data_IF_256340755692
#
_entry.id   IF_256340755692
#
_cell.length_a   1.000
_cell.length_b   1.000
_cell.length_c   1.000
_cell.angle_alpha   90.00
_cell.angle_beta   90.00
_cell.angle_gamma   90.00
#
_symmetry.space_group_name_H-M   'P 1'
#
loop_
_entity.id
_entity.type
_entity.pdbx_description
1 polymer ?
#
# COMPACT_ATOMS: atom_id res chain seq x y z
N UNK A 1 -7.52 -8.90 -7.65
CA UNK A 1 -7.45 -9.30 -6.59
C UNK A 1 -6.50 -7.91 -5.68
N UNK A 2 -5.38 -8.25 -5.95
CA UNK A 2 -4.57 -6.99 -4.80
C UNK A 2 -5.06 -5.70 -5.10
N UNK A 3 -5.48 -5.16 -6.24
CA UNK A 3 -5.93 -3.26 -6.73
C UNK A 3 -7.20 -3.37 -5.74
N UNK A 4 -8.03 -4.49 -5.84
CA UNK A 4 -9.39 -4.53 -4.80
C UNK A 4 -9.03 -4.12 -3.72
N UNK A 5 -8.17 -5.00 -2.49
CA UNK A 5 -7.60 -4.79 -1.66
C UNK A 5 -7.09 -3.32 -1.09
N UNK A 6 -6.29 -2.53 -1.87
CA UNK A 6 -5.70 -1.42 -2.25
C UNK A 6 -6.71 -0.76 -2.03
N UNK A 7 -8.25 -0.49 -2.89
CA UNK A 7 -9.01 0.28 -2.39
C UNK A 7 -10.05 -0.06 -1.38
N UNK A 8 -9.92 -1.35 -0.50
CA UNK A 8 -10.61 -1.24 0.56
C UNK A 8 -9.77 -0.84 1.93
N UNK A 9 -8.49 -1.24 1.88
CA UNK A 9 -7.60 -0.32 2.80
C UNK A 9 -7.63 1.13 3.16
N UNK A 10 -7.74 1.87 1.91
CA UNK A 10 -8.01 2.97 2.15
C UNK A 10 -9.78 3.60 3.07
N UNK A 11 -10.84 3.17 2.79
CA UNK A 11 -12.18 2.91 3.42
C UNK A 11 -11.99 2.31 4.67
N UNK A 12 -10.65 1.33 5.05
CA UNK A 12 -10.55 0.98 7.07
C UNK A 12 -10.21 1.86 7.58
N UNK A 13 -8.97 2.28 7.04
CA UNK A 13 -8.09 3.25 7.54
C UNK A 13 -7.83 4.08 7.19
N UNK A 14 -9.06 5.32 8.19
CA UNK A 14 -8.72 6.77 7.84
C UNK A 14 -7.75 7.92 8.18
N UNK A 15 -6.99 7.40 8.51
CA UNK A 15 -5.59 7.89 8.53
C UNK A 15 -4.28 7.66 7.71
N UNK A 16 -4.91 6.63 6.48
CA UNK A 16 -4.05 6.20 5.57
C UNK A 16 -4.67 6.63 4.21
N UNK A 17 -4.09 7.58 3.31
CA UNK A 17 -4.36 7.96 1.82
C UNK A 17 -3.25 6.99 0.87
N UNK A 18 -3.99 6.28 0.09
CA UNK A 18 -3.51 5.52 -0.79
C UNK A 18 -3.25 6.32 -2.57
N UNK A 19 -2.42 6.94 -2.64
CA UNK A 19 -1.95 7.57 -3.98
C UNK A 19 -1.81 6.15 -4.90
N UNK A 20 -1.13 6.51 -5.71
CA UNK A 20 -0.98 6.03 -7.31
C UNK A 20 -0.35 4.52 -6.80
N UNK A 21 -0.82 3.45 -7.52
CA UNK A 21 -0.44 2.22 -7.27
C UNK A 21 -0.71 1.39 -8.59
N UNK A 22 0.82 0.68 -8.60
CA UNK A 22 0.43 0.04 -9.75
C UNK A 22 1.04 -1.22 -9.08
N UNK A 23 -0.10 -2.15 -9.68
CA UNK A 23 0.49 -3.55 -9.94
C UNK A 23 0.74 -4.53 -10.78
N UNK A 24 2.01 -5.05 -10.74
CA UNK A 24 2.92 -5.98 -11.84
C UNK A 24 2.57 -7.42 -11.53
N UNK A 25 3.34 -8.42 -12.40
CA UNK A 25 3.48 -9.63 -11.81
C UNK A 25 3.68 -10.51 -10.46
N UNK A 26 4.79 -9.63 -9.99
CA UNK A 26 5.77 -9.92 -9.29
C UNK A 26 5.88 -8.94 -7.60
N UNK A 27 5.44 -7.73 -8.12
CA UNK A 27 5.21 -6.86 -6.98
C UNK A 27 4.14 -5.74 -7.24
N UNK A 28 4.19 -4.82 -6.11
CA UNK A 28 3.28 -3.73 -5.83
C UNK A 28 3.86 -1.87 -5.64
N UNK A 29 4.08 -1.60 -6.56
CA UNK A 29 4.21 -0.43 -6.20
C UNK A 29 3.02 0.82 -5.80
N UNK A 30 3.47 1.10 -4.37
CA UNK A 30 2.09 2.26 -4.36
C UNK A 30 2.56 3.40 -3.30
N UNK A 31 2.18 4.40 -3.22
CA UNK A 31 2.35 5.69 -2.56
C UNK A 31 1.42 5.44 -1.06
N UNK A 32 2.23 5.77 -0.19
CA UNK A 32 0.99 5.81 1.08
C UNK A 32 1.65 6.91 1.60
N UNK A 33 0.31 7.50 1.72
CA UNK A 33 0.38 8.98 3.02
C UNK A 33 -0.18 8.41 3.87
N UNK A 34 0.49 8.60 5.32
CA UNK A 34 0.32 8.51 6.30
C UNK A 34 -0.16 9.79 7.22
N UNK A 35 -1.34 10.20 7.68
CA UNK A 35 -1.75 11.30 8.11
C UNK A 35 -3.50 11.27 8.28
N UNK A 36 -4.09 12.01 9.28
CA UNK A 36 -5.65 12.66 9.03
C UNK A 36 -5.47 13.11 7.99
N UNK A 37 -6.69 12.82 6.73
CA UNK A 37 -6.63 14.23 5.65
C UNK A 37 -7.18 15.45 6.50
N UNK A 38 -7.24 16.51 5.58
CA UNK A 38 -7.17 17.56 6.06
C UNK A 38 -8.79 18.00 6.65
N UNK A 39 -9.52 17.55 5.68
CA UNK A 39 -10.84 17.54 5.84
C UNK A 39 -10.84 17.07 7.26
N UNK A 40 -10.67 15.94 7.74
CA UNK A 40 -11.09 15.13 9.71
C UNK A 40 -10.03 16.60 10.13
N UNK A 41 -8.81 16.83 9.81
CA UNK A 41 -8.01 17.89 10.67
C UNK A 41 -8.91 18.96 11.00
N UNK A 42 -9.85 19.57 9.91
CA UNK A 42 -10.84 20.71 10.39
C UNK A 42 -11.66 20.78 11.42
N UNK A 43 -12.17 19.43 11.50
CA UNK A 43 -13.44 19.33 12.57
C UNK A 43 -13.08 18.99 13.34
N UNK A 44 -11.75 17.97 13.48
CA UNK A 44 -10.86 17.23 14.96
C UNK A 44 -10.20 18.39 15.65
N UNK A 45 -9.82 19.84 14.86
CA UNK A 45 -8.86 20.30 16.07
C UNK A 45 -10.37 21.21 16.64
N UNK A 46 -11.23 21.46 16.80
CA UNK A 46 -12.37 21.93 17.31
C UNK A 46 -12.50 20.98 18.76
N UNK A 47 -12.60 20.04 18.35
CA UNK A 47 -13.06 18.66 19.33
C UNK A 47 -11.59 18.23 20.17
N UNK A 48 -10.14 18.12 19.66
CA UNK A 48 -9.36 17.31 19.57
C UNK A 48 -8.08 17.98 20.63
N UNK A 49 -8.25 19.49 21.20
CA UNK A 49 -7.35 19.27 21.98
C UNK A 49 -7.23 19.00 23.55
N UNK A 50 -8.00 17.89 23.69
CA UNK A 50 -8.41 16.64 24.65
C UNK A 50 -8.13 15.27 23.88
N UNK A 51 -8.19 15.40 23.08
CA UNK A 51 -8.15 13.88 21.85
C UNK A 51 -6.41 13.71 21.71
N UNK A 52 -6.08 14.41 21.35
CA UNK A 52 -4.11 14.61 20.91
C UNK A 52 -3.08 14.39 22.04
N UNK A 53 -3.89 13.96 23.53
CA UNK A 53 -3.05 13.75 24.09
C UNK A 53 -3.19 12.27 24.75
N UNK A 54 -4.16 11.68 23.92
CA UNK A 54 -4.56 9.88 24.14
C UNK A 54 -3.68 9.37 23.04
N UNK A 55 -2.65 8.79 23.72
CA UNK A 55 -1.72 7.42 22.99
C UNK A 55 -2.67 6.39 22.04
N UNK A 56 -3.72 6.53 21.57
CA UNK A 56 -4.18 5.24 20.71
C UNK A 56 -3.60 5.30 19.31
N UNK A 57 -1.83 4.34 19.22
CA UNK A 57 -1.36 3.87 18.32
C UNK A 57 -1.39 4.30 17.03
N UNK A 58 -0.59 5.44 16.89
CA UNK A 58 -0.47 5.93 15.36
C UNK A 58 -0.34 4.41 14.71
N UNK A 59 -0.89 4.12 13.10
CA UNK A 59 -0.67 3.07 12.39
C UNK A 59 0.57 3.24 11.14
N UNK A 60 1.46 2.55 11.82
CA UNK A 60 3.15 3.07 10.98
C UNK A 60 2.43 2.31 9.67
N UNK A 61 3.84 2.45 8.87
CA UNK A 61 4.11 2.06 7.03
C UNK A 61 3.55 0.30 7.37
N UNK A 62 4.44 -0.16 8.31
CA UNK A 62 4.65 -1.41 8.12
C UNK A 62 3.06 -1.96 8.59
N UNK A 63 2.41 -1.29 9.65
CA UNK A 63 0.86 -1.85 9.86
C UNK A 63 0.33 -1.87 8.48
N UNK A 64 0.61 -0.41 7.61
CA UNK A 64 0.00 -0.47 6.31
C UNK A 64 0.07 -1.93 5.44
N UNK A 65 1.45 -1.84 5.23
CA UNK A 65 1.81 -3.05 4.23
C UNK A 65 1.75 -4.38 5.09
N UNK A 66 1.48 -4.50 6.14
CA UNK A 66 1.66 -5.78 6.72
C UNK A 66 0.37 -6.29 6.81
N UNK A 67 -0.97 -5.31 6.39
CA UNK A 67 -2.31 -5.73 6.60
C UNK A 67 -2.34 -5.85 4.76
N UNK A 68 -1.98 -5.06 3.66
CA UNK A 68 -1.77 -5.55 2.40
C UNK A 68 -1.62 -6.38 2.06
N UNK A 69 -0.51 -7.10 2.55
CA UNK A 69 0.03 -8.67 2.26
C UNK A 69 -0.83 -9.80 3.19
N UNK A 70 -1.35 -9.29 4.05
CA UNK A 70 -1.89 -10.53 5.19
C UNK A 70 -3.63 -10.57 4.45
N UNK A 71 -4.42 -9.24 3.52
CA UNK A 71 -5.03 -9.63 3.37
C UNK A 71 -5.31 -10.50 2.08
N UNK A 72 -4.35 -10.07 1.24
CA UNK A 72 -3.98 -10.41 -0.25
C UNK A 72 -3.94 -11.94 -0.11
N UNK A 73 -2.87 -12.63 0.94
CA UNK A 73 -2.62 -13.67 0.87
C UNK A 73 -3.65 -14.75 1.13
N UNK A 74 -4.63 -14.23 2.51
CA UNK A 74 -5.88 -14.85 2.60
C UNK A 74 -6.50 -14.69 1.31
N UNK A 75 -7.05 -13.71 1.11
CA UNK A 75 -7.88 -14.35 -0.28
C UNK A 75 -7.00 -15.30 -1.63
N UNK A 76 -6.08 -14.87 -1.76
CA UNK A 76 -5.39 -15.88 -2.94
C UNK A 76 -5.38 -17.54 -2.53
N UNK A 77 -5.08 -17.76 -0.74
CA UNK A 77 -5.49 -18.62 -0.41
C UNK A 77 -7.04 -19.49 -0.88
N UNK A 78 -7.72 -18.58 0.01
CA UNK A 78 -9.51 -18.85 -1.04
C UNK A 78 -9.65 -19.24 -2.37
N UNK A 79 -8.71 -18.13 -2.73
CA UNK A 79 -9.21 -18.23 -4.69
C UNK A 79 -8.16 -19.94 -4.86
N UNK A 80 -7.32 -20.19 -4.55
CA UNK A 80 -6.83 -21.51 -4.71
C UNK A 80 -7.69 -22.62 -4.40
N UNK A 81 -8.28 -22.67 -3.22
CA UNK A 81 -9.44 -23.61 -2.61
C UNK A 81 -10.52 -23.57 -3.28
N UNK A 82 -10.98 -22.71 -3.55
CA UNK A 82 -12.81 -22.60 -3.90
C UNK A 82 -13.20 -22.11 -5.40
N UNK A 83 -11.36 -21.58 -6.00
CA UNK A 83 -11.77 -20.83 -7.63
C UNK A 83 -10.45 -21.45 -8.48
N UNK A 84 -9.67 -22.70 -8.21
CA UNK A 84 -9.08 -23.15 -8.99
C UNK A 84 -7.53 -22.08 -9.23
N UNK A 85 -7.07 -21.36 -8.52
CA UNK A 85 -5.90 -20.56 -8.78
C UNK A 85 -5.28 -21.25 -8.73
N UNK A 86 -3.89 -20.98 -8.77
CA UNK A 86 -2.79 -22.00 -9.05
C UNK A 86 -2.13 -21.86 -7.43
N UNK A 87 -1.61 -23.26 -7.07
CA UNK A 87 -0.85 -22.84 -5.46
C UNK A 87 0.60 -22.10 -5.43
N UNK A 88 0.33 -21.55 -4.28
CA UNK A 88 2.34 -21.47 -4.46
C UNK A 88 2.84 -22.34 -3.25
N UNK A 89 4.02 -22.45 -3.36
CA UNK A 89 4.54 -23.50 -2.59
C UNK A 89 4.97 -22.77 -0.92
N UNK A 90 5.70 -21.40 -0.65
CA UNK A 90 5.74 -20.66 0.05
C UNK A 90 4.98 -19.78 0.73
N UNK A 91 5.31 -18.58 0.25
CA UNK A 91 4.79 -17.12 0.26
C UNK A 91 4.25 -16.30 -0.71
N UNK A 92 3.32 -15.65 -0.43
CA UNK A 92 2.92 -14.68 -2.06
C UNK A 92 4.02 -13.47 -1.82
N UNK A 93 4.05 -13.31 -0.81
CA UNK A 93 4.78 -11.79 -0.84
C UNK A 93 6.63 -12.22 0.03
N UNK A 94 7.28 -11.62 -0.38
CA UNK A 94 8.96 -11.35 0.03
C UNK A 94 8.65 -10.45 1.54
N UNK A 95 9.31 -11.07 2.61
CA UNK A 95 9.13 -10.39 4.12
C UNK A 95 9.63 -9.30 3.98
N UNK A 96 10.84 -8.32 3.39
CA UNK A 96 10.92 -7.26 3.22
C UNK A 96 10.03 -6.79 2.53
N UNK A 97 10.15 -5.11 2.46
CA UNK A 97 9.12 -4.40 1.48
C UNK A 97 10.62 -3.00 1.42
N UNK A 98 10.50 -2.11 0.04
CA UNK A 98 11.44 -0.62 -0.30
C UNK A 98 10.39 -0.39 -0.05
N UNK A 99 10.93 1.17 0.81
CA UNK A 99 10.02 2.17 1.03
C UNK A 99 11.38 3.55 0.85
N UNK A 100 10.55 4.26 0.13
CA UNK A 100 11.25 5.76 -0.36
C UNK A 100 10.09 6.79 0.47
N UNK A 101 11.11 7.85 1.14
CA UNK A 101 10.44 8.55 1.85
C UNK A 101 10.40 10.08 1.03
N UNK A 102 8.92 10.05 0.42
CA UNK A 102 8.85 11.12 -0.96
C UNK A 102 8.83 12.99 0.30
N UNK A 103 9.90 13.61 0.08
CA UNK A 103 10.05 14.64 0.83
C UNK A 103 9.62 16.00 0.14
N UNK A 104 9.39 16.13 -1.38
CA UNK A 104 9.32 17.08 -1.82
C UNK A 104 8.57 16.72 -3.23
N UNK A 105 7.92 17.60 -3.71
CA UNK A 105 6.99 17.96 -4.53
C UNK A 105 7.59 17.40 -6.33
N UNK A 106 8.85 17.60 -6.07
CA UNK A 106 9.53 17.14 -7.72
C UNK A 106 9.87 15.39 -7.23
N UNK A 107 10.08 15.09 -5.82
CA UNK A 107 10.27 13.83 -5.95
C UNK A 107 8.75 13.26 -6.01
N UNK A 108 7.87 13.46 -5.29
CA UNK A 108 6.32 12.99 -5.48
C UNK A 108 6.12 12.91 -6.91
N UNK A 109 6.69 13.81 -7.91
CA UNK A 109 6.63 13.88 -9.74
C UNK A 109 6.78 12.85 -10.14
N UNK A 110 8.20 12.07 -10.13
CA UNK A 110 9.23 11.66 -10.29
C UNK A 110 8.68 10.02 -9.80
N UNK A 111 8.20 10.14 -8.65
CA UNK A 111 7.74 8.93 -8.12
C UNK A 111 6.69 8.38 -8.94
N UNK A 112 5.76 9.40 -8.75
CA UNK A 112 4.59 9.09 -9.74
C UNK A 112 4.57 8.59 -11.59
N UNK A 113 5.57 9.39 -11.84
CA UNK A 113 5.67 9.40 -13.23
C UNK A 113 6.66 8.20 -13.51
N UNK A 114 7.14 7.25 -12.75
CA UNK A 114 8.47 5.96 -12.23
C UNK A 114 6.81 4.88 -12.24
N UNK A 115 5.75 5.03 -11.53
CA UNK A 115 4.93 4.25 -10.79
C UNK A 115 3.71 4.28 -12.45
N UNK A 116 3.63 5.21 -13.43
CA UNK A 116 2.53 5.48 -13.93
C UNK A 116 3.30 4.64 -15.63
N UNK A 117 4.55 4.53 -15.79
CA UNK A 117 5.32 4.40 -16.68
C UNK A 117 5.68 3.10 -16.48
N UNK A 118 5.92 2.06 -15.18
CA UNK A 118 6.33 0.41 -15.39
C UNK A 118 5.75 -0.36 -15.75
N UNK A 119 4.17 -0.24 -15.98
CA UNK A 119 3.71 -1.09 -17.29
C UNK A 119 4.69 -1.23 -18.23
N UNK A 120 4.62 -0.22 -18.87
CA UNK A 120 5.98 -0.52 -20.30
C UNK A 120 7.35 -0.44 -20.37
N UNK A 121 7.56 -0.13 -19.12
CA UNK A 121 8.88 -0.39 -18.66
C UNK A 121 9.56 -1.81 -18.01
N UNK A 122 8.22 -2.45 -17.88
CA UNK A 122 8.43 -4.01 -17.27
C UNK A 122 9.85 -4.95 -18.19
N UNK A 123 9.56 -5.26 -18.98
CA UNK A 123 10.60 -6.25 -19.48
C UNK A 123 12.17 -5.50 -19.75
N UNK A 124 12.34 -4.13 -19.15
CA UNK A 124 13.72 -3.63 -18.77
C UNK A 124 14.45 -3.24 -17.19
N UNK A 125 13.21 -3.20 -16.30
CA UNK A 125 12.68 -3.32 -15.28
C UNK A 125 13.85 -4.30 -14.14
N UNK A 126 14.63 -3.70 -13.68
CA UNK A 126 15.66 -4.19 -12.84
C UNK A 126 15.32 -5.45 -11.92
N UNK A 127 14.35 -5.27 -11.06
CA UNK A 127 13.43 -5.68 -10.70
C UNK A 127 12.67 -6.89 -10.57
N UNK A 128 13.02 -7.49 -12.42
CA UNK A 128 12.92 -8.93 -13.24
C UNK A 128 14.05 -9.34 -13.53
N UNK A 129 15.19 -8.70 -13.05
CA UNK A 129 16.09 -9.98 -13.39
C UNK A 129 15.83 -11.23 -12.40
N UNK A 130 15.81 -12.26 -12.60
CA UNK A 130 15.51 -13.41 -12.10
C UNK A 130 16.52 -13.55 -11.27
N UNK A 131 16.89 -13.53 -9.80
CA UNK A 131 17.52 -14.57 -8.64
C UNK A 131 17.30 -15.93 -9.32
#
# INVERSE_FOLDING_TARGET
MVKQVCFEVEEYFHWVDLGEFQVMPNHLHIIIKLGLSDSIESTIRTRAKTLVENREGQISLIDVVGRIKSITTYRYIQGVRNRQWLSFSERLWQRSFYDHVIRDERDYERIMDYIASNPMNWADDEENREE
#
